data_IF_433236930083
#
_entry.id   IF_433236930083
#
_cell.length_a   1.000
_cell.length_b   1.000
_cell.length_c   1.000
_cell.angle_alpha   90.00
_cell.angle_beta   90.00
_cell.angle_gamma   90.00
#
_symmetry.space_group_name_H-M   'P 1'
#
loop_
_entity.id
_entity.type
_entity.pdbx_description
1 polymer ?
2 non-polymer ?
3 water ?
#
# COMPACT_ATOMS: atom_id res chain seq x y z
N UNK A 1 1.98 -1.90 -18.17
CA UNK A 1 1.10 -0.71 -18.19
C UNK A 1 0.83 -0.26 -16.74
N UNK A 2 1.88 0.23 -16.09
CA UNK A 2 1.85 0.79 -14.72
C UNK A 2 1.62 2.30 -14.77
N UNK A 3 1.56 2.92 -15.95
CA UNK A 3 1.70 4.40 -16.03
C UNK A 3 0.51 5.11 -15.38
N UNK A 4 -0.66 4.50 -15.35
CA UNK A 4 -1.86 5.16 -14.76
C UNK A 4 -1.75 5.23 -13.24
N UNK A 5 -0.87 4.48 -12.62
CA UNK A 5 -0.70 4.54 -11.17
C UNK A 5 0.22 5.67 -10.73
N UNK A 6 1.03 6.18 -11.65
CA UNK A 6 2.12 7.08 -11.27
C UNK A 6 1.55 8.42 -10.82
N UNK A 7 2.16 9.01 -9.81
CA UNK A 7 1.79 10.32 -9.30
C UNK A 7 1.70 10.35 -7.81
N UNK A 8 1.10 11.43 -7.35
CA UNK A 8 0.93 11.77 -5.94
C UNK A 8 -0.53 11.61 -5.57
N UNK A 9 -0.77 10.84 -4.54
CA UNK A 9 -2.12 10.46 -4.13
C UNK A 9 -2.30 10.80 -2.66
N UNK A 10 -3.49 11.27 -2.26
CA UNK A 10 -3.78 11.63 -0.86
C UNK A 10 -4.98 10.82 -0.36
N UNK A 11 -4.91 10.28 0.82
CA UNK A 11 -5.99 9.51 1.43
C UNK A 11 -7.22 10.40 1.69
N UNK A 12 -8.35 9.91 1.19
CA UNK A 12 -9.65 10.58 1.41
C UNK A 12 -10.65 9.71 2.13
N UNK A 13 -10.53 8.39 2.18
CA UNK A 13 -11.50 7.50 2.89
C UNK A 13 -10.79 6.25 3.40
N UNK A 14 -11.18 5.76 4.58
CA UNK A 14 -10.61 4.53 5.10
C UNK A 14 -11.72 3.73 5.80
N UNK A 15 -11.78 2.45 5.52
CA UNK A 15 -12.73 1.54 6.21
C UNK A 15 -11.98 0.36 6.78
N UNK A 16 -12.12 0.14 8.06
CA UNK A 16 -11.64 -1.07 8.75
C UNK A 16 -10.11 -1.14 8.90
N UNK A 17 -9.45 0.02 8.88
CA UNK A 17 -7.98 -0.06 9.06
C UNK A 17 -7.62 -0.50 10.44
N UNK A 18 -8.44 -0.21 11.44
CA UNK A 18 -8.13 -0.66 12.81
C UNK A 18 -8.16 -2.20 12.83
N UNK A 19 -9.17 -2.80 12.22
CA UNK A 19 -9.27 -4.29 12.16
C UNK A 19 -7.96 -4.80 11.59
N UNK A 20 -7.55 -4.27 10.43
CA UNK A 20 -6.34 -4.78 9.74
C UNK A 20 -5.13 -4.64 10.67
N UNK A 21 -4.93 -3.51 11.28
CA UNK A 21 -3.79 -3.31 12.17
C UNK A 21 -3.89 -4.30 13.32
N UNK A 22 -5.08 -4.52 13.88
CA UNK A 22 -5.20 -5.42 15.07
C UNK A 22 -4.78 -6.82 14.63
N UNK A 23 -5.19 -7.21 13.42
CA UNK A 23 -4.91 -8.57 12.91
C UNK A 23 -3.37 -8.78 12.79
N UNK A 24 -2.64 -7.71 12.41
CA UNK A 24 -1.17 -7.73 12.29
C UNK A 24 -0.49 -7.63 13.65
N UNK A 25 -1.19 -7.34 14.72
CA UNK A 25 -0.59 -7.28 16.07
C UNK A 25 -0.10 -5.90 16.42
N UNK A 26 -0.53 -4.88 15.72
CA UNK A 26 -0.12 -3.49 16.02
C UNK A 26 -0.77 -3.07 17.35
N UNK A 27 -0.01 -2.43 18.21
CA UNK A 27 -0.43 -2.01 19.54
C UNK A 27 -1.42 -0.88 19.51
N UNK A 28 -2.21 -0.79 20.57
CA UNK A 28 -3.35 0.15 20.57
C UNK A 28 -2.87 1.58 20.36
N UNK A 29 -1.69 1.95 20.88
CA UNK A 29 -1.23 3.37 20.85
C UNK A 29 -0.90 3.74 19.40
N UNK A 30 -0.23 2.83 18.70
CA UNK A 30 0.10 3.04 17.26
C UNK A 30 -1.22 3.10 16.47
N UNK A 31 -2.17 2.21 16.78
CA UNK A 31 -3.48 2.27 16.05
C UNK A 31 -4.14 3.64 16.23
N UNK A 32 -4.11 4.18 17.45
CA UNK A 32 -4.70 5.50 17.64
C UNK A 32 -4.19 6.50 16.62
N UNK A 33 -2.87 6.65 16.56
CA UNK A 33 -2.23 7.68 15.72
C UNK A 33 -2.53 7.35 14.25
N UNK A 34 -2.41 6.08 13.89
CA UNK A 34 -2.56 5.68 12.48
C UNK A 34 -4.00 5.93 12.05
N UNK A 35 -4.98 5.80 12.95
CA UNK A 35 -6.40 6.00 12.56
C UNK A 35 -6.67 7.47 12.18
N UNK A 36 -5.80 8.41 12.58
CA UNK A 36 -6.05 9.85 12.38
C UNK A 36 -5.09 10.47 11.37
N UNK A 37 -4.28 9.65 10.73
CA UNK A 37 -3.25 10.09 9.78
C UNK A 37 -3.84 10.04 8.35
N UNK A 38 -3.51 11.00 7.47
CA UNK A 38 -3.94 10.95 6.05
C UNK A 38 -2.66 10.94 5.24
N UNK A 39 -2.12 9.75 4.94
CA UNK A 39 -0.87 9.70 4.22
C UNK A 39 -1.00 10.25 2.81
N UNK A 40 0.16 10.62 2.28
CA UNK A 40 0.45 10.89 0.86
C UNK A 40 1.22 9.71 0.30
N UNK A 41 0.78 9.11 -0.80
CA UNK A 41 1.53 8.05 -1.48
C UNK A 41 2.02 8.63 -2.79
N UNK A 42 3.30 8.46 -3.06
CA UNK A 42 3.94 8.88 -4.33
C UNK A 42 4.45 7.63 -5.04
N UNK A 43 4.09 7.49 -6.31
CA UNK A 43 4.53 6.32 -7.11
C UNK A 43 5.24 6.91 -8.31
N UNK A 44 6.49 6.51 -8.45
CA UNK A 44 7.40 6.99 -9.50
C UNK A 44 8.05 5.81 -10.21
N UNK A 45 8.45 6.07 -11.44
CA UNK A 45 9.18 5.05 -12.21
C UNK A 45 10.41 5.66 -12.87
N UNK A 46 11.43 4.79 -12.90
CA UNK A 46 12.69 5.10 -13.65
C UNK A 46 13.05 3.82 -14.38
N UNK A 47 12.69 3.72 -15.64
CA UNK A 47 12.84 2.44 -16.33
C UNK A 47 11.98 1.40 -15.70
N UNK A 48 12.60 0.26 -15.39
CA UNK A 48 11.99 -0.94 -14.81
C UNK A 48 11.83 -0.77 -13.30
N UNK A 49 12.35 0.30 -12.70
CA UNK A 49 12.39 0.41 -11.23
C UNK A 49 11.22 1.32 -10.81
N UNK A 50 10.37 0.77 -9.95
CA UNK A 50 9.31 1.60 -9.34
C UNK A 50 9.76 1.98 -7.93
N UNK A 51 9.37 3.19 -7.53
CA UNK A 51 9.57 3.65 -6.17
C UNK A 51 8.21 4.03 -5.60
N UNK A 52 7.90 3.57 -4.41
CA UNK A 52 6.63 3.84 -3.73
C UNK A 52 6.97 4.43 -2.38
N UNK A 53 6.64 5.69 -2.23
CA UNK A 53 6.83 6.44 -0.99
C UNK A 53 5.48 6.66 -0.27
N UNK A 54 5.47 6.47 1.01
CA UNK A 54 4.29 6.75 1.84
C UNK A 54 4.73 7.73 2.89
N UNK A 55 4.19 8.96 2.86
CA UNK A 55 4.61 10.04 3.78
C UNK A 55 3.47 10.41 4.70
N UNK A 56 3.78 10.65 5.95
CA UNK A 56 2.77 11.14 6.88
C UNK A 56 3.45 11.83 8.03
N UNK A 57 2.65 12.39 8.91
CA UNK A 57 3.13 13.04 10.14
C UNK A 57 3.65 11.97 11.10
N UNK A 58 3.30 10.70 10.93
CA UNK A 58 3.60 9.65 11.93
C UNK A 58 4.82 8.85 11.49
N UNK A 59 4.79 8.28 10.30
CA UNK A 59 5.85 7.38 9.78
C UNK A 59 5.98 7.59 8.28
N UNK A 60 7.19 7.53 7.77
CA UNK A 60 7.47 7.57 6.33
C UNK A 60 8.06 6.21 5.97
N UNK A 61 7.68 5.72 4.80
CA UNK A 61 8.31 4.53 4.20
C UNK A 61 8.66 4.80 2.75
N UNK A 62 9.64 4.04 2.27
CA UNK A 62 10.02 4.05 0.84
C UNK A 62 10.48 2.66 0.45
N UNK A 63 10.02 2.17 -0.67
CA UNK A 63 10.53 0.95 -1.27
C UNK A 63 10.77 1.21 -2.74
N UNK A 64 11.80 0.55 -3.28
CA UNK A 64 12.07 0.51 -4.74
C UNK A 64 12.09 -0.97 -5.11
N UNK A 65 11.53 -1.27 -6.27
CA UNK A 65 11.43 -2.66 -6.73
C UNK A 65 11.24 -2.75 -8.24
N UNK A 66 11.51 -3.96 -8.71
CA UNK A 66 11.13 -4.30 -10.08
C UNK A 66 9.92 -5.22 -9.98
N UNK A 67 9.00 -5.09 -10.94
CA UNK A 67 7.84 -5.97 -10.93
C UNK A 67 8.33 -7.40 -11.11
N UNK A 68 7.77 -8.33 -10.35
CA UNK A 68 8.01 -9.76 -10.51
C UNK A 68 9.31 -10.24 -9.91
N UNK A 69 9.99 -9.40 -9.14
CA UNK A 69 11.29 -9.74 -8.50
C UNK A 69 11.14 -9.56 -7.00
N UNK A 70 11.37 -10.62 -6.27
CA UNK A 70 11.27 -10.60 -4.82
C UNK A 70 12.21 -9.59 -4.21
N UNK A 71 11.84 -8.94 -3.14
CA UNK A 71 12.68 -8.02 -2.42
C UNK A 71 12.42 -8.12 -0.93
N UNK A 72 13.38 -7.71 -0.13
CA UNK A 72 13.27 -7.60 1.32
C UNK A 72 12.67 -6.24 1.63
N UNK A 73 11.71 -6.24 2.56
CA UNK A 73 11.02 -5.00 2.98
C UNK A 73 10.88 -4.99 4.50
N UNK A 74 11.04 -3.82 5.05
CA UNK A 74 10.76 -3.59 6.47
C UNK A 74 9.54 -2.65 6.48
N UNK A 75 8.45 -3.14 7.04
CA UNK A 75 7.14 -2.42 6.93
C UNK A 75 7.07 -1.31 7.98
N UNK A 76 6.04 -0.47 7.89
CA UNK A 76 5.81 0.66 8.83
C UNK A 76 5.65 0.17 10.27
N UNK A 77 5.12 -1.03 10.44
CA UNK A 77 4.95 -1.66 11.77
C UNK A 77 6.12 -2.57 12.14
N UNK A 78 7.21 -2.50 11.40
CA UNK A 78 8.49 -3.15 11.80
C UNK A 78 8.46 -4.67 11.57
N UNK A 79 7.69 -5.10 10.57
CA UNK A 79 7.74 -6.52 10.16
C UNK A 79 8.82 -6.64 9.07
N UNK A 80 9.64 -7.69 9.13
CA UNK A 80 10.65 -7.95 8.09
C UNK A 80 10.07 -9.01 7.18
N UNK A 81 9.75 -8.62 5.96
CA UNK A 81 8.96 -9.48 5.06
C UNK A 81 9.71 -9.68 3.75
N UNK A 82 9.31 -10.71 3.03
CA UNK A 82 9.70 -10.99 1.65
C UNK A 82 8.51 -10.55 0.80
N UNK A 83 8.77 -9.67 -0.13
CA UNK A 83 7.73 -8.97 -0.91
C UNK A 83 7.87 -9.23 -2.39
N UNK A 84 6.79 -9.25 -3.12
CA UNK A 84 6.78 -9.25 -4.58
C UNK A 84 5.63 -8.40 -5.05
N UNK A 85 5.83 -7.59 -6.06
CA UNK A 85 4.77 -6.74 -6.62
C UNK A 85 4.60 -7.15 -8.08
N UNK A 86 3.36 -7.31 -8.54
CA UNK A 86 3.06 -7.70 -9.94
C UNK A 86 1.84 -6.95 -10.47
N UNK A 87 1.65 -6.99 -11.79
CA UNK A 87 0.43 -6.48 -12.42
C UNK A 87 -0.42 -7.71 -12.72
N UNK A 88 -1.65 -7.66 -12.24
CA UNK A 88 -2.58 -8.80 -12.37
C UNK A 88 -3.94 -8.19 -12.71
N UNK A 89 -4.40 -8.33 -13.94
CA UNK A 89 -5.73 -7.84 -14.28
C UNK A 89 -5.76 -6.35 -14.20
N UNK A 90 -4.63 -5.69 -14.37
CA UNK A 90 -4.57 -4.22 -14.38
C UNK A 90 -4.44 -3.66 -12.96
N UNK A 91 -4.36 -4.53 -11.97
CA UNK A 91 -4.18 -4.16 -10.55
C UNK A 91 -2.72 -4.33 -10.15
N UNK A 92 -2.24 -3.50 -9.24
CA UNK A 92 -0.90 -3.62 -8.71
C UNK A 92 -0.99 -4.41 -7.42
N UNK A 93 -0.51 -5.65 -7.42
CA UNK A 93 -0.70 -6.62 -6.32
C UNK A 93 0.61 -6.74 -5.56
N UNK A 94 0.66 -6.37 -4.33
CA UNK A 94 1.84 -6.41 -3.47
C UNK A 94 1.62 -7.52 -2.45
N UNK A 95 2.33 -8.62 -2.49
CA UNK A 95 2.26 -9.73 -1.54
C UNK A 95 3.40 -9.67 -0.54
N UNK A 96 3.19 -9.72 0.74
CA UNK A 96 4.19 -9.77 1.79
C UNK A 96 4.10 -11.10 2.50
N UNK A 97 5.22 -11.75 2.71
CA UNK A 97 5.29 -13.04 3.40
C UNK A 97 6.28 -12.98 4.54
N UNK A 98 5.92 -13.50 5.69
CA UNK A 98 6.82 -13.56 6.87
C UNK A 98 6.29 -14.62 7.84
N UNK A 99 7.14 -15.43 8.42
CA UNK A 99 6.74 -16.37 9.50
C UNK A 99 5.53 -17.22 9.08
N UNK A 100 5.45 -17.60 7.81
CA UNK A 100 4.38 -18.49 7.28
C UNK A 100 3.02 -17.78 7.11
N UNK A 101 3.00 -16.45 7.34
CA UNK A 101 1.82 -15.59 7.18
C UNK A 101 1.98 -14.82 5.87
N UNK A 102 0.88 -14.27 5.39
CA UNK A 102 0.81 -13.46 4.15
C UNK A 102 -0.14 -12.30 4.36
N UNK A 103 0.11 -11.21 3.68
CA UNK A 103 -0.87 -10.17 3.55
C UNK A 103 -0.76 -9.63 2.15
N UNK A 104 -1.87 -9.22 1.56
CA UNK A 104 -1.90 -8.63 0.23
C UNK A 104 -2.31 -7.18 0.30
N UNK A 105 -1.71 -6.34 -0.51
CA UNK A 105 -2.04 -4.94 -0.69
C UNK A 105 -2.33 -4.77 -2.15
N UNK A 106 -3.59 -4.61 -2.54
CA UNK A 106 -4.00 -4.55 -3.93
C UNK A 106 -4.38 -3.12 -4.25
N UNK A 107 -3.87 -2.55 -5.31
CA UNK A 107 -4.20 -1.23 -5.78
C UNK A 107 -4.89 -1.32 -7.11
N UNK A 108 -6.03 -0.66 -7.23
CA UNK A 108 -6.75 -0.61 -8.52
C UNK A 108 -7.28 0.80 -8.72
N UNK A 109 -7.40 1.18 -9.97
CA UNK A 109 -7.94 2.49 -10.38
C UNK A 109 -9.40 2.29 -10.78
N UNK A 110 -10.25 3.01 -10.06
CA UNK A 110 -11.71 3.00 -10.34
C UNK A 110 -12.15 4.46 -10.44
N UNK A 111 -12.69 4.86 -11.57
CA UNK A 111 -13.26 6.22 -11.71
C UNK A 111 -12.20 7.24 -11.33
N UNK A 112 -10.93 6.97 -11.63
CA UNK A 112 -9.85 7.94 -11.43
C UNK A 112 -9.32 7.96 -10.01
N UNK A 113 -9.89 7.15 -9.12
CA UNK A 113 -9.42 7.08 -7.71
C UNK A 113 -8.62 5.79 -7.57
N UNK A 114 -7.69 5.81 -6.62
CA UNK A 114 -6.83 4.64 -6.34
C UNK A 114 -7.42 3.98 -5.09
N UNK A 115 -7.82 2.73 -5.25
CA UNK A 115 -8.44 1.95 -4.17
C UNK A 115 -7.43 0.93 -3.74
N UNK A 116 -7.05 1.02 -2.47
CA UNK A 116 -6.11 0.09 -1.87
C UNK A 116 -6.89 -0.87 -0.98
N UNK A 117 -6.81 -2.17 -1.22
CA UNK A 117 -7.49 -3.17 -0.43
C UNK A 117 -6.42 -3.97 0.33
N UNK A 118 -6.45 -4.00 1.65
CA UNK A 118 -5.50 -4.68 2.51
C UNK A 118 -6.18 -5.89 3.11
N UNK A 119 -5.65 -7.09 2.96
CA UNK A 119 -6.23 -8.32 3.54
C UNK A 119 -5.20 -9.00 4.42
N UNK A 120 -5.56 -9.36 5.63
CA UNK A 120 -4.77 -10.26 6.48
C UNK A 120 -5.76 -11.09 7.30
N UNK A 121 -5.59 -12.38 7.33
CA UNK A 121 -6.50 -13.20 8.11
C UNK A 121 -7.90 -13.01 7.59
N UNK A 122 -8.84 -12.63 8.46
CA UNK A 122 -10.22 -12.36 8.03
C UNK A 122 -10.47 -10.87 7.88
N UNK A 123 -9.50 -10.03 8.11
CA UNK A 123 -9.62 -8.57 8.08
C UNK A 123 -9.45 -8.06 6.66
N UNK A 124 -10.35 -7.20 6.22
CA UNK A 124 -10.27 -6.54 4.91
C UNK A 124 -10.50 -5.07 5.12
N UNK A 125 -9.56 -4.26 4.71
CA UNK A 125 -9.57 -2.80 4.81
C UNK A 125 -9.57 -2.22 3.45
N UNK A 126 -10.30 -1.13 3.24
CA UNK A 126 -10.34 -0.44 1.96
C UNK A 126 -9.92 0.98 2.24
N UNK A 127 -8.98 1.48 1.44
CA UNK A 127 -8.53 2.87 1.54
C UNK A 127 -8.61 3.52 0.20
N UNK A 128 -9.11 4.72 0.19
CA UNK A 128 -9.35 5.39 -1.07
C UNK A 128 -8.46 6.65 -1.10
N UNK A 129 -7.71 6.71 -2.22
CA UNK A 129 -6.81 7.84 -2.50
C UNK A 129 -7.27 8.62 -3.73
N UNK A 130 -7.03 9.91 -3.67
CA UNK A 130 -7.36 10.82 -4.78
C UNK A 130 -6.09 11.46 -5.30
N UNK A 131 -6.03 11.68 -6.59
CA UNK A 131 -4.83 12.21 -7.25
C UNK A 131 -4.65 13.69 -6.91
N UNK A 132 -3.46 14.04 -6.45
CA UNK A 132 -2.98 15.46 -6.35
C UNK A 132 -2.21 15.88 -7.63
N UNK A 133 -2.55 17.06 -8.14
CA UNK A 133 -2.17 17.70 -9.42
C UNK A 133 -0.77 18.28 -9.31
#
# INVERSE_FOLDING_TARGET
>A
MVDAFLGTWKLVDSKNFDDYMKSLGVGFATRQVASMTKPTTIIEKNGDILTLKTHSTFKNTEISFKLGVEFDETTADDRKVKSIVTLDGGKLVHLQKWDGQETTLVRELIDGKLILTLTHGTAVCTRTYEKEA
#
